data_IF_396653921772
#
_entry.id   IF_396653921772
#
_cell.length_a   1.000
_cell.length_b   1.000
_cell.length_c   1.000
_cell.angle_alpha   90.00
_cell.angle_beta   90.00
_cell.angle_gamma   90.00
#
_symmetry.space_group_name_H-M   'P 1'
#
loop_
_entity.id
_entity.type
_entity.pdbx_description
1 polymer ?
#
# COMPACT_ATOMS: atom_id res chain seq x y z
N UNK A 1 -68.56 -32.81 -72.64
CA UNK A 1 -68.99 -33.51 -71.61
C UNK A 1 -68.03 -34.04 -70.73
N UNK A 2 -67.98 -34.62 -69.59
CA UNK A 2 -67.46 -34.93 -68.42
C UNK A 2 -66.02 -34.33 -67.60
N UNK A 3 -66.25 -33.36 -66.81
CA UNK A 3 -65.42 -33.86 -65.30
C UNK A 3 -64.48 -33.39 -65.10
N UNK A 4 -63.72 -32.74 -64.11
CA UNK A 4 -63.65 -33.69 -62.79
C UNK A 4 -62.96 -31.78 -62.14
N UNK A 5 -63.53 -31.96 -60.91
CA UNK A 5 -63.44 -31.14 -59.51
C UNK A 5 -61.91 -31.27 -59.36
N UNK A 6 -61.51 -30.45 -58.53
CA UNK A 6 -60.73 -30.40 -57.07
C UNK A 6 -60.56 -28.82 -56.34
N UNK A 7 -60.67 -28.99 -54.95
CA UNK A 7 -60.63 -27.97 -54.02
C UNK A 7 -59.01 -27.75 -53.79
N UNK A 8 -58.50 -26.74 -53.40
CA UNK A 8 -57.95 -26.09 -52.83
C UNK A 8 -57.93 -25.22 -51.77
N UNK A 9 -57.24 -25.53 -50.75
CA UNK A 9 -57.40 -25.09 -49.10
C UNK A 9 -56.40 -23.82 -49.16
N UNK A 10 -57.07 -22.68 -47.92
CA UNK A 10 -56.47 -22.21 -47.56
C UNK A 10 -54.69 -22.64 -46.80
N UNK A 11 -53.69 -20.91 -47.40
CA UNK A 11 -53.41 -21.11 -46.45
C UNK A 11 -52.38 -19.73 -46.36
N UNK A 12 -52.81 -18.93 -45.00
CA UNK A 12 -52.34 -17.03 -44.78
C UNK A 12 -50.69 -17.63 -44.39
N UNK A 13 -50.15 -16.73 -45.06
CA UNK A 13 -48.70 -16.83 -44.33
C UNK A 13 -48.44 -15.04 -44.72
N UNK A 14 -48.26 -14.13 -43.41
CA UNK A 14 -47.81 -12.80 -43.26
C UNK A 14 -46.84 -12.70 -43.00
N UNK A 15 -45.91 -12.32 -43.96
CA UNK A 15 -44.27 -12.13 -44.50
C UNK A 15 -43.92 -11.26 -42.67
N UNK A 16 -43.94 -11.42 -41.57
CA UNK A 16 -43.22 -10.47 -40.58
C UNK A 16 -41.71 -10.88 -41.20
N UNK A 17 -41.09 -9.64 -42.03
CA UNK A 17 -40.11 -8.94 -41.63
C UNK A 17 -39.61 -9.29 -40.39
N UNK A 18 -38.87 -10.16 -39.92
CA UNK A 18 -37.53 -9.94 -38.75
C UNK A 18 -36.42 -9.22 -39.00
N UNK A 19 -37.22 -8.16 -38.55
CA UNK A 19 -35.76 -6.90 -38.40
C UNK A 19 -34.40 -7.89 -37.47
N UNK A 20 -33.44 -8.54 -37.53
CA UNK A 20 -32.34 -8.82 -37.59
C UNK A 20 -31.82 -7.53 -36.71
N UNK A 21 -31.82 -7.14 -35.56
CA UNK A 21 -31.06 -5.88 -35.13
C UNK A 21 -29.66 -6.90 -35.24
N UNK A 22 -28.98 -5.77 -36.77
CA UNK A 22 -27.60 -5.50 -36.60
C UNK A 22 -27.31 -4.77 -35.22
N UNK A 23 -26.64 -5.91 -34.42
CA UNK A 23 -25.96 -4.99 -33.28
C UNK A 23 -25.02 -4.23 -34.13
N UNK A 24 -24.82 -2.79 -34.08
CA UNK A 24 -24.10 -1.75 -34.25
C UNK A 24 -22.65 -2.15 -34.28
N UNK A 25 -21.51 -2.17 -34.84
CA UNK A 25 -20.20 -2.62 -34.37
C UNK A 25 -19.77 -1.47 -33.08
N UNK A 26 -20.78 0.05 -33.15
CA UNK A 26 -20.29 0.61 -32.15
C UNK A 26 -20.75 0.34 -31.12
N UNK A 27 -21.78 -0.50 -30.51
CA UNK A 27 -22.03 -0.62 -29.23
C UNK A 27 -21.17 -1.35 -28.60
N UNK A 28 -20.28 -2.74 -29.16
CA UNK A 28 -19.64 -3.71 -28.74
C UNK A 28 -18.41 -2.98 -28.20
N UNK A 29 -17.65 -2.28 -28.76
CA UNK A 29 -16.57 -1.16 -28.68
C UNK A 29 -16.87 -0.26 -27.93
N UNK A 30 -17.93 0.16 -27.55
CA UNK A 30 -18.10 1.30 -26.30
C UNK A 30 -18.10 0.60 -24.99
N UNK A 31 -18.79 -0.60 -24.97
CA UNK A 31 -19.24 -1.46 -23.38
C UNK A 31 -17.61 -2.00 -23.24
N UNK A 32 -16.64 -2.57 -24.79
CA UNK A 32 -15.91 -2.60 -24.21
C UNK A 32 -14.78 -1.49 -23.56
N UNK A 33 -14.71 -0.36 -24.02
CA UNK A 33 -14.10 0.64 -23.44
C UNK A 33 -14.34 1.24 -22.09
N UNK A 34 -15.88 0.95 -22.07
CA UNK A 34 -16.10 1.03 -20.93
C UNK A 34 -16.18 0.28 -19.90
N UNK A 35 -15.83 -0.81 -20.12
CA UNK A 35 -15.06 -2.22 -19.10
C UNK A 35 -13.92 -1.64 -18.60
N UNK A 36 -12.80 -1.11 -19.60
CA UNK A 36 -11.70 -1.17 -19.45
C UNK A 36 -11.70 0.19 -18.66
N UNK A 37 -12.09 1.35 -18.37
CA UNK A 37 -12.26 2.10 -17.83
C UNK A 37 -12.58 1.79 -16.82
N UNK A 38 -13.47 1.05 -16.13
CA UNK A 38 -14.05 0.22 -14.85
C UNK A 38 -13.18 -0.63 -14.08
N UNK A 39 -12.28 -1.20 -14.85
CA UNK A 39 -10.96 -1.99 -14.40
C UNK A 39 -9.77 -1.24 -13.76
N UNK A 40 -9.96 -0.43 -15.04
CA UNK A 40 -8.27 0.84 -14.50
C UNK A 40 -8.99 1.69 -13.16
N UNK A 41 -9.73 2.18 -13.12
CA UNK A 41 -10.42 2.63 -11.81
C UNK A 41 -10.79 1.94 -10.54
N UNK A 42 -11.01 0.30 -10.71
CA UNK A 42 -10.61 -0.29 -9.76
C UNK A 42 -9.17 -0.93 -9.27
N UNK A 43 -8.22 -1.13 -10.39
CA UNK A 43 -6.78 -1.05 -9.98
C UNK A 43 -6.36 0.24 -9.31
N UNK A 44 -6.97 1.55 -9.96
CA UNK A 44 -6.25 2.79 -9.23
C UNK A 44 -6.92 2.65 -7.39
N UNK A 45 -7.71 1.97 -7.30
CA UNK A 45 -8.70 2.17 -6.11
C UNK A 45 -7.82 1.37 -5.03
N UNK A 46 -7.58 -0.06 -5.32
CA UNK A 46 -6.70 -0.85 -5.42
C UNK A 46 -5.28 -0.39 -4.33
N UNK A 47 -4.74 0.43 -5.14
CA UNK A 47 -3.68 0.80 -5.25
C UNK A 47 -2.83 1.71 -4.28
N UNK A 48 -4.44 2.77 -3.94
CA UNK A 48 -4.93 3.81 -2.90
C UNK A 48 -5.15 3.57 -1.81
N UNK A 49 -5.90 1.87 -1.53
CA UNK A 49 -5.97 1.33 -0.62
C UNK A 49 -4.57 0.97 0.33
N UNK A 50 -3.43 0.22 -0.58
CA UNK A 50 -2.33 0.02 -0.59
C UNK A 50 -1.31 0.85 -0.06
N UNK A 51 -1.47 2.06 -1.10
CA UNK A 51 -0.71 3.46 -0.05
C UNK A 51 -1.15 4.18 0.61
N UNK A 52 -2.59 3.94 0.98
CA UNK A 52 -3.02 3.86 2.91
C UNK A 52 -2.18 3.07 3.82
N UNK A 53 -1.98 2.06 3.19
CA UNK A 53 -1.61 0.88 4.54
C UNK A 53 -0.11 0.87 4.60
N UNK A 54 0.68 1.87 3.46
CA UNK A 54 2.04 2.38 4.13
C UNK A 54 1.96 3.57 5.16
N UNK A 55 1.39 4.06 5.59
CA UNK A 55 1.27 4.81 6.65
C UNK A 55 0.99 4.12 8.19
N UNK A 56 0.45 3.12 8.15
CA UNK A 56 0.67 2.29 9.62
C UNK A 56 1.73 1.62 9.39
N UNK A 57 2.58 0.78 8.40
CA UNK A 57 3.70 0.56 8.71
C UNK A 57 4.92 1.68 8.88
N UNK A 58 5.10 2.78 8.17
CA UNK A 58 5.78 3.75 8.80
C UNK A 58 5.57 4.24 9.82
N UNK A 59 4.71 4.23 10.47
CA UNK A 59 4.59 4.55 12.26
C UNK A 59 4.87 3.61 12.90
N UNK A 60 4.55 2.29 12.48
CA UNK A 60 5.28 1.02 13.24
C UNK A 60 7.15 1.45 13.14
N UNK A 61 7.61 1.24 12.07
CA UNK A 61 9.01 1.63 11.84
C UNK A 61 9.28 2.54 12.49
N UNK A 62 8.61 3.72 13.03
CA UNK A 62 9.10 4.89 13.58
C UNK A 62 8.87 4.47 15.20
N UNK A 63 7.89 3.78 15.43
CA UNK A 63 8.19 3.23 17.09
C UNK A 63 9.38 2.65 17.15
N UNK A 64 9.69 1.70 16.19
CA UNK A 64 10.44 0.85 16.16
C UNK A 64 11.89 1.68 16.71
N UNK A 65 12.03 2.64 15.70
CA UNK A 65 13.35 3.23 15.82
C UNK A 65 13.47 4.18 17.43
N UNK A 66 12.50 4.49 17.78
CA UNK A 66 12.20 5.00 19.34
C UNK A 66 12.69 4.56 19.97
N UNK A 67 11.96 3.14 20.57
CA UNK A 67 11.94 2.14 20.90
C UNK A 67 13.63 1.59 20.89
N UNK A 68 14.44 1.56 19.95
CA UNK A 68 15.93 0.96 19.73
C UNK A 68 16.96 2.42 20.15
N UNK A 69 16.03 3.40 20.25
CA UNK A 69 17.20 4.57 20.66
C UNK A 69 17.04 3.82 22.16
N UNK A 70 16.02 3.92 23.00
CA UNK A 70 15.84 3.96 24.04
C UNK A 70 16.52 2.84 24.86
N UNK A 71 16.82 1.84 24.04
CA UNK A 71 17.61 0.44 24.23
C UNK A 71 18.82 0.73 24.38
N UNK A 72 19.61 1.35 23.22
CA UNK A 72 20.76 2.00 23.25
C UNK A 72 21.19 2.32 24.28
N UNK A 73 20.46 3.54 24.61
CA UNK A 73 20.33 4.57 25.30
C UNK A 73 20.51 3.46 27.21
N UNK A 74 19.27 2.53 27.59
CA UNK A 74 19.86 1.79 28.34
C UNK A 74 21.20 1.24 28.57
N UNK A 75 21.14 0.05 27.93
CA UNK A 75 22.94 -0.36 26.96
C UNK A 75 24.23 0.72 27.60
N UNK A 76 24.22 2.07 26.87
CA UNK A 76 25.15 2.93 27.54
C UNK A 76 25.34 2.69 28.20
N UNK A 77 24.16 3.56 29.56
CA UNK A 77 24.49 3.41 30.80
C UNK A 77 24.66 2.59 31.70
N UNK A 78 23.94 0.93 31.92
CA UNK A 78 25.03 0.23 31.87
C UNK A 78 26.15 -0.22 31.84
N UNK A 79 26.93 -0.23 30.58
CA UNK A 79 27.99 -0.33 30.28
C UNK A 79 28.90 0.94 30.95
N UNK A 80 28.31 1.88 31.12
CA UNK A 80 29.33 3.45 32.36
C UNK A 80 29.11 2.70 33.78
N UNK A 81 27.82 2.40 34.33
CA UNK A 81 28.12 1.31 36.08
C UNK A 81 28.69 0.63 35.96
N UNK A 82 28.82 -0.85 34.79
CA UNK A 82 29.60 -2.15 34.65
C UNK A 82 30.98 -1.11 34.83
N UNK A 83 31.78 -0.22 34.01
CA UNK A 83 33.07 0.15 33.80
C UNK A 83 33.20 0.70 35.84
N UNK A 84 32.59 1.34 35.78
CA UNK A 84 32.60 1.80 37.70
C UNK A 84 32.91 0.37 38.45
N UNK A 85 32.23 -0.86 38.41
CA UNK A 85 31.97 -1.06 39.24
C UNK A 85 33.72 -2.50 38.95
N UNK A 86 33.82 -2.72 37.54
CA UNK A 86 35.12 -3.01 37.04
C UNK A 86 36.18 -2.23 37.51
N UNK A 87 36.31 -1.10 37.30
CA UNK A 87 36.92 -0.43 38.37
C UNK A 87 37.40 -0.40 39.68
N UNK A 88 36.10 -0.43 40.31
CA UNK A 88 36.17 -0.40 41.83
C UNK A 88 36.78 -2.01 42.48
N UNK A 89 36.38 -2.80 41.02
CA UNK A 89 37.25 -4.21 42.01
C UNK A 89 38.44 -4.63 41.78
N UNK A 90 39.05 -3.98 40.38
CA UNK A 90 40.47 -3.93 40.39
C UNK A 90 40.85 -3.13 41.58
N UNK A 91 40.85 -2.19 42.21
CA UNK A 91 41.37 -1.33 43.14
C UNK A 91 40.85 -2.18 44.47
N UNK A 92 39.80 -3.39 45.15
CA UNK A 92 39.31 -3.98 45.37
C UNK A 92 40.32 -5.11 45.50
N UNK A 93 40.95 -5.73 44.46
CA UNK A 93 41.60 -6.81 44.39
C UNK A 93 43.17 -6.43 44.63
N UNK A 94 43.66 -5.13 43.91
CA UNK A 94 44.89 -4.35 44.29
C UNK A 94 45.55 -4.87 46.34
N UNK A 95 44.48 -4.36 46.35
CA UNK A 95 44.37 -3.92 48.12
C UNK A 95 44.30 -5.28 48.61
N UNK A 96 43.25 -6.31 48.15
CA UNK A 96 43.76 -7.60 48.41
C UNK A 96 44.90 -8.70 48.63
N UNK A 97 45.12 -8.41 47.04
CA UNK A 97 47.11 -8.73 46.94
C UNK A 97 47.92 -7.81 47.80
N UNK A 98 47.66 -6.42 48.11
CA UNK A 98 48.81 -6.22 49.22
C UNK A 98 48.51 -6.64 50.30
N UNK A 99 47.32 -6.49 50.88
CA UNK A 99 47.04 -7.16 52.30
C UNK A 99 47.40 -8.61 52.82
N UNK A 100 46.55 -9.94 51.63
CA UNK A 100 46.52 -11.13 51.44
C UNK A 100 47.19 -11.79 50.58
N UNK A 101 47.74 -11.27 50.00
CA UNK A 101 49.11 -11.93 48.89
C UNK A 101 50.01 -12.32 49.12
N UNK A 102 50.50 -13.37 48.74
CA UNK A 102 52.42 -14.12 48.82
C UNK A 102 52.13 -14.75 49.54
N UNK A 103 53.41 -15.67 49.83
CA UNK A 103 54.02 -16.58 50.69
C UNK A 103 53.87 -16.37 52.14
N UNK A 104 53.14 -16.39 52.90
CA UNK A 104 53.24 -16.07 54.72
C UNK A 104 53.78 -17.57 54.79
N UNK A 105 54.68 -17.95 56.27
CA UNK A 105 54.24 -18.49 57.08
C UNK A 105 53.47 -18.80 57.72
N UNK A 106 53.29 -20.06 58.07
CA UNK A 106 51.55 -20.54 58.67
C UNK A 106 51.01 -19.81 59.70
N UNK A 107 51.60 -19.65 60.91
CA UNK A 107 51.44 -18.24 61.87
C UNK A 107 51.06 -17.15 61.45
N UNK A 108 51.37 -16.71 60.56
CA UNK A 108 51.04 -15.75 59.97
C UNK A 108 49.67 -15.75 59.15
N UNK A 109 49.69 -16.61 58.27
CA UNK A 109 48.57 -17.09 57.58
C UNK A 109 47.57 -17.48 58.80
N UNK A 110 47.80 -18.19 59.31
CA UNK A 110 46.43 -18.75 60.60
C UNK A 110 45.58 -17.32 61.46
N UNK A 111 46.45 -16.05 61.29
CA UNK A 111 46.11 -14.83 61.52
C UNK A 111 45.76 -13.75 60.77
N UNK A 112 46.24 -13.76 59.50
CA UNK A 112 45.10 -12.90 58.56
C UNK A 112 43.82 -13.74 57.50
N UNK A 113 43.61 -15.25 57.93
CA UNK A 113 42.97 -16.34 57.42
C UNK A 113 41.49 -15.31 58.26
N UNK A 114 41.15 -15.04 59.02
CA UNK A 114 39.76 -14.68 59.01
C UNK A 114 39.37 -13.47 58.51
N UNK A 115 40.53 -12.88 58.27
CA UNK A 115 40.11 -11.39 57.27
C UNK A 115 40.26 -12.04 56.12
N UNK A 116 41.04 -12.16 55.56
CA UNK A 116 41.58 -12.80 54.04
C UNK A 116 40.48 -13.96 53.53
N UNK A 117 40.17 -15.09 53.84
CA UNK A 117 39.16 -16.12 53.51
C UNK A 117 37.92 -15.03 52.88
N UNK A 118 37.10 -14.23 53.89
CA UNK A 118 36.02 -13.87 53.41
C UNK A 118 36.13 -12.68 52.60
N UNK A 119 37.28 -11.92 52.41
CA UNK A 119 37.13 -10.91 51.26
C UNK A 119 37.71 -11.41 50.05
N UNK A 120 38.33 -12.62 50.04
CA UNK A 120 38.36 -13.40 48.59
C UNK A 120 37.38 -13.83 47.77
N UNK A 121 36.49 -14.47 49.03
CA UNK A 121 34.92 -14.67 48.54
C UNK A 121 34.28 -13.75 48.37
N UNK A 122 34.24 -12.53 48.14
CA UNK A 122 33.63 -11.32 48.30
C UNK A 122 34.43 -10.74 46.65
N UNK A 123 35.46 -10.99 46.33
CA UNK A 123 36.19 -10.62 45.08
C UNK A 123 35.39 -11.71 43.92
N UNK A 124 35.59 -13.12 44.48
CA UNK A 124 35.14 -13.84 43.40
C UNK A 124 33.61 -13.95 43.05
N UNK A 125 32.87 -13.77 44.05
CA UNK A 125 31.50 -13.40 44.24
C UNK A 125 31.08 -11.98 42.90
N UNK A 126 31.93 -11.07 43.40
CA UNK A 126 31.81 -9.70 42.29
C UNK A 126 32.51 -10.35 41.13
N UNK A 127 33.45 -10.88 41.13
CA UNK A 127 34.38 -11.15 39.80
C UNK A 127 33.33 -12.23 38.99
N UNK A 128 32.57 -12.87 39.50
CA UNK A 128 31.66 -14.15 38.98
C UNK A 128 30.51 -13.02 38.65
N UNK A 129 30.09 -12.01 38.94
CA UNK A 129 28.47 -10.97 38.94
C UNK A 129 28.79 -10.01 37.46
N UNK A 130 30.12 -9.46 37.55
CA UNK A 130 30.83 -8.97 36.52
C UNK A 130 30.88 -9.54 35.12
N UNK A 131 31.51 -10.89 35.10
CA UNK A 131 31.38 -11.69 34.23
C UNK A 131 30.25 -11.96 33.72
N UNK A 132 29.15 -12.04 34.17
CA UNK A 132 27.94 -12.52 33.81
C UNK A 132 26.76 -10.83 33.36
N UNK A 133 27.33 -10.01 34.13
CA UNK A 133 26.90 -8.58 32.89
C UNK A 133 27.36 -8.60 32.25
N UNK A 134 28.75 -8.64 31.96
CA UNK A 134 29.41 -8.48 30.38
C UNK A 134 28.79 -9.07 29.23
N UNK A 135 28.58 -10.79 29.48
CA UNK A 135 28.05 -11.55 29.03
C UNK A 135 26.47 -11.12 28.33
N UNK A 136 25.95 -10.86 28.97
CA UNK A 136 24.49 -10.44 29.27
C UNK A 136 24.51 -8.76 28.41
N UNK A 137 24.84 -7.75 28.63
CA UNK A 137 25.78 -6.56 27.79
C UNK A 137 26.09 -6.83 26.48
N UNK A 138 26.90 -7.50 26.30
CA UNK A 138 27.36 -8.22 24.67
C UNK A 138 25.83 -8.67 24.22
N UNK A 139 25.32 -10.06 24.86
CA UNK A 139 23.94 -10.27 24.03
C UNK A 139 23.00 -8.90 23.91
N UNK A 140 22.72 -8.45 24.75
CA UNK A 140 21.59 -7.25 24.33
C UNK A 140 22.29 -6.41 23.28
N UNK A 141 24.00 -5.75 23.28
CA UNK A 141 24.02 -5.37 22.31
C UNK A 141 24.24 -5.95 20.78
N UNK A 142 24.08 -6.84 20.81
CA UNK A 142 24.30 -8.28 19.35
C UNK A 142 22.24 -8.04 18.85
N UNK A 143 21.50 -8.21 19.86
CA UNK A 143 20.30 -8.05 19.89
C UNK A 143 19.99 -6.75 18.93
N UNK A 144 20.36 -5.77 19.85
CA UNK A 144 20.18 -4.05 18.99
C UNK A 144 20.88 -3.74 18.00
N UNK A 145 22.03 -4.34 17.58
CA UNK A 145 22.37 -3.98 16.26
C UNK A 145 21.93 -5.33 15.45
N UNK A 146 21.41 -6.26 15.44
CA UNK A 146 20.35 -7.38 14.85
C UNK A 146 19.05 -6.12 14.04
N UNK A 147 18.38 -5.84 15.20
CA UNK A 147 17.15 -4.84 15.25
C UNK A 147 17.52 -3.74 14.35
N UNK A 148 18.70 -3.11 14.18
CA UNK A 148 18.95 -2.18 13.88
C UNK A 148 19.22 -2.27 12.35
N UNK A 149 19.73 -3.39 12.18
CA UNK A 149 19.94 -3.37 10.59
C UNK A 149 18.69 -4.23 9.65
N UNK A 150 17.29 -4.77 10.91
CA UNK A 150 16.40 -4.98 10.39
C UNK A 150 15.74 -3.95 10.19
N UNK A 151 15.55 -2.75 10.90
CA UNK A 151 14.98 -1.38 11.03
C UNK A 151 15.15 -0.50 9.50
N UNK A 152 16.54 -0.87 9.10
CA UNK A 152 17.23 -0.43 7.91
C UNK A 152 16.77 -1.06 6.77
N UNK A 153 16.63 -2.07 6.75
CA UNK A 153 16.31 -2.77 5.58
C UNK A 153 14.96 -3.38 5.60
N UNK A 154 13.89 -2.66 6.67
CA UNK A 154 12.40 -2.42 6.43
C UNK A 154 11.64 -1.43 6.16
N UNK A 155 12.74 -0.22 6.16
CA UNK A 155 12.85 1.27 6.22
C UNK A 155 12.58 1.34 4.38
N UNK A 156 13.89 0.82 3.72
CA UNK A 156 14.33 0.62 2.41
C UNK A 156 13.61 0.06 1.70
N UNK A 157 12.85 -0.89 2.52
CA UNK A 157 11.93 -2.27 1.65
C UNK A 157 10.49 -0.97 1.25
N UNK A 158 9.91 -0.31 2.21
CA UNK A 158 9.10 0.52 2.58
C UNK A 158 9.03 1.47 1.44
N UNK A 159 10.09 2.05 1.80
CA UNK A 159 10.65 3.24 0.41
C UNK A 159 10.54 2.67 -1.06
N UNK A 160 11.24 1.44 -1.40
CA UNK A 160 10.84 1.04 -2.47
C UNK A 160 9.28 0.67 -3.07
N UNK A 161 8.86 -0.01 -2.23
CA UNK A 161 7.32 -0.37 -1.97
C UNK A 161 6.55 0.75 -2.68
N UNK A 162 6.45 2.43 -2.10
CA UNK A 162 6.26 3.34 -2.14
C UNK A 162 6.06 3.96 -3.69
N UNK A 163 7.64 3.99 -3.91
CA UNK A 163 8.29 4.90 -5.06
C UNK A 163 7.41 3.23 -6.17
N UNK A 164 7.39 2.30 -6.09
CA UNK A 164 6.82 1.24 -6.95
C UNK A 164 5.09 1.75 -7.32
N UNK A 165 4.48 1.94 -5.62
CA UNK A 165 2.97 2.00 -6.08
C UNK A 165 2.37 3.45 -6.82
N UNK A 166 3.57 4.03 -6.64
CA UNK A 166 3.07 6.01 -7.40
C UNK A 166 3.72 5.66 -8.33
N UNK A 167 4.63 4.88 -9.12
CA UNK A 167 5.05 4.41 -10.54
C UNK A 167 3.76 4.10 -10.87
N UNK A 168 2.87 2.81 -10.53
CA UNK A 168 1.80 2.23 -10.69
C UNK A 168 0.44 2.86 -11.22
N UNK A 169 0.89 3.53 -10.24
CA UNK A 169 -0.21 5.11 -9.60
C UNK A 169 -0.70 5.38 -11.10
N UNK A 170 0.59 6.28 -11.38
CA UNK A 170 1.17 7.27 -12.73
C UNK A 170 0.83 6.32 -13.94
N UNK A 171 1.45 4.94 -14.23
CA UNK A 171 0.69 4.43 -15.38
C UNK A 171 -0.64 3.96 -15.10
N UNK A 172 -1.27 3.85 -14.73
CA UNK A 172 -3.09 3.73 -14.46
C UNK A 172 -3.59 4.33 -14.45
N UNK A 173 -3.36 5.45 -14.19
CA UNK A 173 -3.92 6.98 -14.01
C UNK A 173 -3.83 7.56 -15.31
N UNK A 174 -2.92 7.45 -16.48
CA UNK A 174 -2.54 7.41 -17.76
C UNK A 174 -3.17 6.76 -18.29
N UNK A 175 -3.24 5.26 -18.24
CA UNK A 175 -4.13 4.49 -18.85
C UNK A 175 -5.49 5.03 -18.63
N UNK A 176 -5.97 5.25 -17.64
CA UNK A 176 -7.70 5.33 -17.35
C UNK A 176 -8.17 6.82 -18.18
N UNK A 177 -6.99 7.94 -18.51
CA UNK A 177 -7.29 8.70 -19.11
C UNK A 177 -7.20 8.44 -20.55
N UNK A 178 -6.46 8.18 -20.88
CA UNK A 178 -6.80 7.24 -22.43
C UNK A 178 -8.25 6.55 -22.44
N UNK A 179 -8.07 5.68 -21.78
CA UNK A 179 -9.32 4.81 -22.13
C UNK A 179 -10.49 5.38 -21.78
N UNK A 180 -10.71 6.55 -21.17
CA UNK A 180 -11.82 7.31 -21.19
C UNK A 180 -12.22 8.20 -22.01
N UNK A 181 -11.05 9.16 -22.93
CA UNK A 181 -10.89 9.73 -24.19
C UNK A 181 -11.25 8.93 -25.38
N UNK A 182 -10.95 7.70 -25.57
CA UNK A 182 -11.71 6.76 -26.50
C UNK A 182 -12.75 6.49 -26.22
N UNK A 183 -13.34 5.88 -25.20
CA UNK A 183 -15.02 5.88 -24.65
C UNK A 183 -16.08 7.17 -24.87
N UNK A 184 -15.12 8.20 -24.80
CA UNK A 184 -15.82 9.44 -24.77
C UNK A 184 -16.17 9.85 -26.22
N UNK A 185 -14.94 9.30 -27.41
CA UNK A 185 -14.48 9.81 -28.50
C UNK A 185 -15.75 9.11 -29.48
N UNK A 186 -16.19 7.34 -28.51
CA UNK A 186 -17.03 6.53 -29.55
C UNK A 186 -18.17 7.14 -29.07
N UNK A 187 -18.75 7.20 -27.82
CA UNK A 187 -20.32 7.65 -27.78
C UNK A 187 -20.41 8.68 -28.39
N UNK A 188 -19.52 10.09 -28.45
CA UNK A 188 -19.58 11.05 -29.57
C UNK A 188 -20.25 10.59 -31.38
N UNK A 189 -19.86 9.56 -31.63
CA UNK A 189 -19.70 9.08 -32.84
C UNK A 189 -21.28 8.74 -33.03
N UNK A 190 -22.20 8.27 -32.27
CA UNK A 190 -23.43 8.01 -32.26
C UNK A 190 -24.31 9.08 -31.71
N UNK A 191 -25.38 9.88 -32.30
CA UNK A 191 -26.12 11.11 -32.48
C UNK A 191 -27.21 10.85 -31.74
N UNK A 192 -27.65 9.63 -31.30
CA UNK A 192 -28.28 9.10 -30.24
C UNK A 192 -27.58 9.62 -28.81
N UNK A 193 -26.20 9.24 -28.65
CA UNK A 193 -25.74 8.92 -27.53
C UNK A 193 -24.96 10.32 -26.91
N UNK A 194 -24.52 11.30 -28.36
CA UNK A 194 -24.56 12.48 -28.81
C UNK A 194 -25.50 13.64 -27.52
N UNK A 195 -27.16 13.11 -28.34
CA UNK A 195 -27.89 13.75 -27.46
C UNK A 195 -27.79 13.61 -26.35
N UNK A 196 -27.85 12.13 -25.71
CA UNK A 196 -28.00 11.91 -24.54
C UNK A 196 -26.34 12.67 -23.56
N UNK A 197 -25.50 12.89 -24.13
CA UNK A 197 -24.19 13.32 -23.52
C UNK A 197 -24.98 14.98 -23.38
N UNK A 198 -25.31 15.98 -24.25
CA UNK A 198 -26.06 17.10 -24.12
C UNK A 198 -26.89 17.20 -23.12
N UNK A 199 -27.51 16.16 -23.19
CA UNK A 199 -28.97 16.59 -21.76
C UNK A 199 -28.28 16.25 -20.48
N UNK A 200 -26.83 15.34 -20.43
CA UNK A 200 -26.19 15.12 -19.10
C UNK A 200 -25.48 16.38 -19.02
N UNK A 201 -25.07 17.09 -19.83
CA UNK A 201 -24.27 18.06 -19.63
C UNK A 201 -25.01 19.20 -19.13
N UNK A 202 -26.06 19.69 -19.35
CA UNK A 202 -27.09 20.43 -19.07
C UNK A 202 -27.30 19.95 -17.76
N UNK A 203 -26.97 18.99 -17.31
CA UNK A 203 -27.39 18.36 -15.51
C UNK A 203 -26.17 18.70 -14.58
N UNK A 204 -25.34 19.12 -15.18
CA UNK A 204 -24.20 20.47 -14.42
C UNK A 204 -24.23 21.18 -13.93
N UNK A 205 -24.02 21.26 -12.39
CA UNK A 205 -24.53 22.32 -11.33
C UNK A 205 -23.35 23.45 -11.10
N UNK A 206 -22.01 23.28 -11.73
CA UNK A 206 -20.81 24.11 -12.34
C UNK A 206 -21.09 24.80 -13.76
N UNK A 207 -21.26 26.24 -13.67
CA UNK A 207 -20.80 27.13 -15.29
C UNK A 207 -19.81 26.24 -15.55
N UNK A 208 -18.54 26.24 -15.68
CA UNK A 208 -17.47 25.99 -15.75
C UNK A 208 -17.60 24.20 -16.47
N UNK A 209 -17.94 23.49 -15.59
CA UNK A 209 -18.25 21.79 -16.22
C UNK A 209 -19.34 21.69 -17.13
N UNK A 210 -20.12 22.57 -16.95
CA UNK A 210 -21.75 22.56 -18.43
C UNK A 210 -20.70 23.44 -19.45
N UNK A 211 -19.96 24.41 -19.56
CA UNK A 211 -19.52 25.06 -20.70
C UNK A 211 -18.28 23.89 -20.84
N UNK A 212 -17.28 23.59 -20.68
CA UNK A 212 -16.71 22.41 -20.60
C UNK A 212 -17.55 20.95 -21.12
N UNK A 213 -18.16 20.71 -21.18
CA UNK A 213 -18.77 19.41 -21.68
C UNK A 213 -18.89 19.67 -22.50
N UNK A 214 -20.24 21.06 -22.66
CA UNK A 214 -20.49 21.69 -23.93
C UNK A 214 -20.00 21.58 -25.27
N UNK A 215 -18.60 21.71 -24.69
CA UNK A 215 -17.58 22.18 -25.94
C UNK A 215 -17.42 20.79 -26.64
N UNK A 216 -16.79 19.98 -25.46
CA UNK A 216 -16.25 18.71 -26.00
C UNK A 216 -17.51 17.67 -26.87
N UNK A 217 -18.67 17.95 -26.32
CA UNK A 217 -19.44 17.47 -26.95
C UNK A 217 -20.18 17.93 -28.57
N UNK A 218 -20.76 18.98 -28.46
CA UNK A 218 -21.12 19.88 -29.48
C UNK A 218 -20.04 20.77 -30.49
N UNK A 219 -18.78 21.08 -29.90
CA UNK A 219 -17.58 21.84 -30.57
C UNK A 219 -16.50 20.81 -30.73
N UNK A 220 -16.52 18.94 -30.35
CA UNK A 220 -15.72 18.34 -30.69
C UNK A 220 -14.00 19.25 -30.06
N UNK A 221 -14.49 19.42 -29.34
CA UNK A 221 -12.96 20.15 -28.34
C UNK A 221 -12.26 19.07 -27.92
N UNK A 222 -11.30 19.11 -27.60
CA UNK A 222 -10.47 17.95 -27.32
C UNK A 222 -10.69 17.65 -25.74
N UNK A 223 -10.95 16.57 -25.09
CA UNK A 223 -11.03 16.28 -23.58
C UNK A 223 -9.89 16.98 -22.73
N UNK A 224 -9.34 16.68 -23.08
CA UNK A 224 -8.07 16.88 -22.39
C UNK A 224 -7.95 18.29 -21.72
N UNK A 225 -8.73 19.38 -22.42
CA UNK A 225 -8.45 20.46 -22.11
C UNK A 225 -9.14 21.27 -21.64
N UNK A 226 -10.68 20.14 -20.95
CA UNK A 226 -11.51 19.58 -20.22
C UNK A 226 -11.29 18.97 -19.10
N UNK A 227 -10.44 18.47 -18.71
CA UNK A 227 -10.05 17.43 -18.00
C UNK A 227 -11.21 16.30 -17.84
N UNK A 228 -10.38 15.58 -18.87
CA UNK A 228 -10.87 14.36 -19.11
C UNK A 228 -11.64 13.00 -17.95
N UNK A 229 -11.77 13.13 -17.09
CA UNK A 229 -11.60 12.29 -16.54
C UNK A 229 -13.41 13.22 -15.40
N UNK A 230 -13.46 14.56 -15.93
CA UNK A 230 -14.94 15.62 -15.27
C UNK A 230 -15.89 14.75 -16.34
N UNK A 231 -15.27 15.18 -17.82
CA UNK A 231 -16.17 14.93 -19.05
C UNK A 231 -16.63 13.29 -18.88
N UNK A 232 -15.82 12.39 -18.69
CA UNK A 232 -16.16 11.02 -18.59
C UNK A 232 -17.40 10.98 -17.31
N UNK A 233 -17.11 11.64 -16.37
CA UNK A 233 -17.72 11.64 -15.19
C UNK A 233 -19.23 11.88 -15.42
N UNK A 234 -19.11 13.14 -15.70
CA UNK A 234 -20.19 13.56 -16.32
C UNK A 234 -21.35 12.79 -17.26
N UNK A 235 -21.01 11.96 -18.51
CA UNK A 235 -21.34 11.86 -18.85
C UNK A 235 -21.69 10.49 -18.70
N UNK A 236 -20.89 9.50 -17.92
CA UNK A 236 -21.68 8.21 -17.34
C UNK A 236 -22.56 8.44 -16.23
N UNK A 237 -22.42 9.69 -15.48
CA UNK A 237 -23.82 9.71 -14.39
C UNK A 237 -24.71 10.00 -15.40
N UNK A 238 -25.00 10.42 -16.55
CA UNK A 238 -25.63 11.02 -17.43
C UNK A 238 -26.29 9.90 -18.10
N UNK A 239 -25.89 8.22 -18.08
CA UNK A 239 -26.36 7.13 -18.44
C UNK A 239 -25.66 7.20 -19.56
N UNK A 240 -24.36 7.68 -20.32
CA UNK A 240 -24.42 7.87 -21.64
C UNK A 240 -23.57 6.52 -22.10
N UNK A 241 -23.21 5.93 -21.03
CA UNK A 241 -22.49 4.68 -21.17
C UNK A 241 -23.38 3.37 -21.07
N UNK A 242 -24.35 3.79 -20.19
CA UNK A 242 -25.29 2.55 -19.78
C UNK A 242 -26.34 1.99 -21.36
N UNK A 243 -26.37 0.58 -20.91
CA UNK A 243 -26.78 -0.14 -22.04
C UNK A 243 -27.96 0.25 -22.27
N UNK A 244 -28.72 0.32 -23.98
CA UNK A 244 -29.82 0.50 -24.42
C UNK A 244 -30.92 -0.01 -23.48
N UNK A 245 -31.52 0.39 -22.95
CA UNK A 245 -32.77 0.01 -22.10
C UNK A 245 -33.33 -0.34 -23.55
N UNK A 246 -33.65 -1.45 -23.75
CA UNK A 246 -34.73 -1.78 -25.17
C UNK A 246 -36.29 -1.59 -24.41
N UNK A 247 -36.59 -0.86 -25.16
CA UNK A 247 -37.99 -0.09 -24.47
C UNK A 247 -38.79 -0.92 -25.33
N UNK A 248 -39.79 -1.85 -24.30
CA UNK A 248 -40.69 -2.47 -25.16
C UNK A 248 -41.57 -1.45 -25.87
N UNK A 249 -41.60 -1.62 -26.81
CA UNK A 249 -42.78 -1.41 -27.87
C UNK A 249 -43.89 -2.04 -27.60
N UNK A 250 -44.96 -1.12 -26.71
CA UNK A 250 -46.15 -1.51 -26.60
C UNK A 250 -47.20 -2.25 -28.01
#
# INVERSE_FOLDING_TARGET
MRRVLSVFTLFMTLGFVATAAQEQPSSKALQSAAGECTKLEAGKAALLDEKNSFSTEDKRLQQEDSDLKAEVNRIRRSKMDFKMDADALQDDMHKYNAECGGSHPRSVYEQLRPKCEPWGKKIDDKTTSLDQRARDMSGAQNKVDTRQANLSNDTLKLTQKKKDNDAKMADVTAKLNQAQMRTIALALKDPTLRQRASEACKKSTSGEQLQCCNSVVWDAADPSRCGVALVYQVLKTGGVFGTAVVVPVK
#
